data_IF_401313268845
#
_entry.id   IF_401313268845
#
_cell.length_a   1.000
_cell.length_b   1.000
_cell.length_c   1.000
_cell.angle_alpha   90.00
_cell.angle_beta   90.00
_cell.angle_gamma   90.00
#
_symmetry.space_group_name_H-M   'P 1'
#
loop_
_entity.id
_entity.type
_entity.pdbx_description
1 polymer ?
#
# COMPACT_ATOMS: atom_id res chain seq x y z
N UNK A 1 -16.55 33.15 -13.41
CA UNK A 1 -15.50 32.81 -12.13
C UNK A 1 -16.01 32.02 -11.06
N UNK A 2 -16.78 30.71 -11.30
CA UNK A 2 -17.69 29.50 -10.88
C UNK A 2 -17.71 28.17 -11.35
N UNK A 3 -16.69 28.41 -12.05
CA UNK A 3 -16.51 26.96 -12.58
C UNK A 3 -15.39 25.92 -11.96
N UNK A 4 -14.45 26.41 -11.31
CA UNK A 4 -13.21 25.67 -10.63
C UNK A 4 -13.57 24.95 -9.11
N UNK A 5 -14.75 25.50 -8.66
CA UNK A 5 -14.76 25.29 -7.13
C UNK A 5 -15.66 23.72 -7.04
N UNK A 6 -16.62 23.39 -8.05
CA UNK A 6 -16.93 22.40 -7.80
C UNK A 6 -16.43 20.67 -8.52
N UNK A 7 -15.14 21.01 -8.95
CA UNK A 7 -14.26 20.22 -9.17
C UNK A 7 -13.76 18.99 -8.01
N UNK A 8 -13.42 19.80 -6.71
CA UNK A 8 -12.53 19.57 -5.70
C UNK A 8 -13.62 18.77 -5.23
N UNK A 9 -14.80 18.85 -4.59
CA UNK A 9 -15.87 18.65 -3.26
C UNK A 9 -16.28 16.75 -4.72
N UNK A 10 -16.73 16.92 -5.92
CA UNK A 10 -16.63 15.61 -6.28
C UNK A 10 -14.74 14.67 -6.72
N UNK A 11 -14.17 14.90 -6.58
CA UNK A 11 -12.68 14.84 -6.13
C UNK A 11 -12.34 14.12 -4.77
N UNK A 12 -12.94 14.65 -3.95
CA UNK A 12 -12.63 14.54 -2.61
C UNK A 12 -12.89 12.93 -2.25
N UNK A 13 -14.62 13.02 -3.01
CA UNK A 13 -15.40 11.45 -2.76
C UNK A 13 -14.75 10.57 -3.35
N UNK A 14 -14.37 11.09 -5.17
CA UNK A 14 -13.77 9.87 -5.45
C UNK A 14 -12.04 9.34 -5.39
N UNK A 15 -11.67 10.12 -4.47
CA UNK A 15 -10.21 9.80 -4.41
C UNK A 15 -10.33 9.35 -2.95
N UNK A 16 -11.17 9.50 -2.06
CA UNK A 16 -11.25 8.30 -0.97
C UNK A 16 -11.72 6.83 -1.59
N UNK A 17 -12.62 6.72 -2.33
CA UNK A 17 -12.77 5.64 -2.88
C UNK A 17 -12.14 4.82 -3.69
N UNK A 18 -11.01 6.17 -4.41
CA UNK A 18 -9.85 5.01 -5.41
C UNK A 18 -8.85 4.28 -4.43
N UNK A 19 -8.78 4.95 -3.19
CA UNK A 19 -7.70 4.52 -2.46
C UNK A 19 -8.58 3.34 -1.60
N UNK A 20 -9.42 3.26 -1.32
CA UNK A 20 -10.33 1.70 -0.96
C UNK A 20 -10.04 0.48 -1.96
N UNK A 21 -10.34 1.14 -3.05
CA UNK A 21 -10.33 -0.05 -4.30
C UNK A 21 -8.97 -0.15 -4.65
N UNK A 22 -7.61 0.58 -4.37
CA UNK A 22 -6.25 0.26 -4.47
C UNK A 22 -5.86 -0.80 -3.50
N UNK A 23 -6.05 -0.54 -2.04
CA UNK A 23 -6.09 -1.34 -0.96
C UNK A 23 -7.18 -2.58 -1.61
N UNK A 24 -8.11 -2.79 -1.92
CA UNK A 24 -8.67 -3.96 -2.49
C UNK A 24 -7.58 -5.26 -3.28
N UNK A 25 -7.56 -4.43 -4.32
CA UNK A 25 -6.53 -4.85 -5.47
C UNK A 25 -4.97 -5.43 -4.73
N UNK A 26 -4.59 -4.63 -3.86
CA UNK A 26 -2.90 -4.79 -3.04
C UNK A 26 -2.84 -5.97 -2.58
N UNK A 27 -4.27 -6.65 -1.92
CA UNK A 27 -5.01 -8.08 -1.46
C UNK A 27 -4.88 -8.78 -2.12
N UNK A 28 -5.80 -8.32 -3.12
CA UNK A 28 -5.74 -9.84 -4.38
C UNK A 28 -3.82 -10.03 -5.21
N UNK A 29 -3.25 -8.87 -5.29
CA UNK A 29 -1.57 -8.99 -5.56
C UNK A 29 -0.91 -9.75 -4.69
N UNK A 30 -0.98 -9.60 -3.68
CA UNK A 30 -0.32 -9.69 -2.54
C UNK A 30 -0.89 -11.95 -2.31
N UNK A 31 -1.88 -11.91 -2.71
CA UNK A 31 -2.47 -13.26 -2.53
C UNK A 31 -2.14 -14.31 -3.63
N UNK A 32 -2.20 -13.37 -4.43
CA UNK A 32 -1.34 -13.95 -5.56
C UNK A 32 0.22 -14.41 -5.49
N UNK A 33 1.11 -13.54 -5.25
CA UNK A 33 2.09 -13.36 -5.20
C UNK A 33 2.71 -14.67 -4.15
N UNK A 34 1.87 -14.65 -2.80
CA UNK A 34 2.07 -15.78 -1.93
C UNK A 34 2.29 -16.41 -2.39
N UNK A 35 1.29 -17.36 -3.36
CA UNK A 35 0.79 -18.44 -3.60
C UNK A 35 2.01 -18.52 -4.60
N UNK A 36 2.69 -17.69 -5.63
CA UNK A 36 4.09 -17.93 -6.83
C UNK A 36 5.26 -17.95 -5.72
N UNK A 37 5.52 -17.69 -4.45
CA UNK A 37 6.33 -18.00 -3.95
C UNK A 37 7.50 -16.60 -4.16
N UNK A 38 6.83 -15.59 -4.53
CA UNK A 38 7.75 -14.71 -4.93
C UNK A 38 7.45 -13.33 -3.64
N UNK A 39 8.22 -13.24 -3.21
CA UNK A 39 8.05 -12.17 -2.25
C UNK A 39 9.11 -10.57 -2.69
N UNK A 40 9.75 -11.11 -3.65
CA UNK A 40 10.07 -9.92 -4.81
C UNK A 40 9.28 -9.44 -4.75
N UNK A 41 7.93 -9.54 -5.17
CA UNK A 41 6.76 -9.16 -5.88
C UNK A 41 6.08 -8.20 -4.79
N UNK A 42 6.36 -9.07 -3.70
CA UNK A 42 5.28 -8.22 -2.22
C UNK A 42 5.65 -6.61 -2.16
N UNK A 43 7.42 -6.65 -2.15
CA UNK A 43 8.49 -5.26 -1.81
C UNK A 43 8.10 -4.43 -3.25
N UNK A 44 7.56 -4.56 -4.59
CA UNK A 44 7.51 -3.97 -5.51
C UNK A 44 6.45 -3.41 -5.34
N UNK A 45 5.06 -4.53 -5.01
CA UNK A 45 4.02 -3.33 -4.85
C UNK A 45 3.82 -2.59 -3.73
N UNK A 46 4.39 -2.85 -3.23
CA UNK A 46 4.22 -2.29 -1.42
C UNK A 46 5.04 -0.86 -1.68
N UNK A 47 6.41 -0.46 -2.69
CA UNK A 47 7.38 0.41 -3.06
C UNK A 47 5.95 1.63 -4.30
N UNK A 48 5.46 0.46 -5.67
CA UNK A 48 4.34 1.33 -6.05
C UNK A 48 2.99 2.00 -5.18
N UNK A 49 2.55 1.55 -3.99
CA UNK A 49 1.73 2.11 -2.94
C UNK A 49 2.28 3.72 -2.87
N UNK A 50 3.25 3.18 -1.85
CA UNK A 50 4.01 4.72 -0.87
C UNK A 50 4.31 5.09 -1.99
N UNK A 51 5.27 5.30 -3.93
CA UNK A 51 5.07 6.48 -4.45
C UNK A 51 3.60 6.89 -4.96
N UNK A 52 2.91 6.35 -5.31
CA UNK A 52 0.95 6.52 -5.45
C UNK A 52 0.40 7.58 -4.42
N UNK A 53 1.41 7.62 -3.05
CA UNK A 53 0.48 7.81 -2.19
C UNK A 53 1.58 9.45 -0.98
N UNK A 54 2.47 9.82 -1.92
CA UNK A 54 3.59 10.13 -1.73
C UNK A 54 3.35 11.58 -1.79
N UNK A 55 2.82 12.14 -2.38
CA UNK A 55 2.16 13.34 -2.34
C UNK A 55 0.80 14.15 -0.90
N UNK A 56 0.14 12.97 -0.63
CA UNK A 56 -0.09 12.71 0.60
C UNK A 56 0.26 12.24 1.99
N UNK A 57 1.68 11.65 2.38
CA UNK A 57 3.10 11.44 3.14
C UNK A 57 3.58 12.72 3.47
N UNK A 58 2.87 14.08 2.60
CA UNK A 58 3.62 15.52 2.92
C UNK A 58 3.45 15.49 4.60
N UNK A 59 2.00 15.26 4.69
CA UNK A 59 1.30 15.27 6.62
C UNK A 59 2.00 14.54 7.50
N UNK A 60 2.82 15.48 8.29
CA UNK A 60 3.81 14.46 9.28
C UNK A 60 3.21 13.47 10.25
N UNK A 61 2.22 13.63 10.13
CA UNK A 61 0.94 12.75 11.09
C UNK A 61 0.93 11.39 10.55
N UNK A 62 0.21 11.96 9.17
CA UNK A 62 -0.01 11.07 8.56
C UNK A 62 1.36 9.49 7.57
N UNK A 63 2.31 10.72 7.19
CA UNK A 63 3.43 9.58 6.82
C UNK A 63 3.74 8.77 7.99
N UNK A 64 4.23 9.52 9.27
CA UNK A 64 4.17 8.25 10.54
C UNK A 64 4.04 7.59 11.16
N UNK A 65 2.57 7.55 10.58
CA UNK A 65 1.53 6.54 11.12
C UNK A 65 1.38 5.19 9.96
N UNK A 66 1.24 5.93 8.62
CA UNK A 66 1.71 4.85 7.21
C UNK A 66 2.99 3.97 7.43
N UNK A 67 3.61 4.72 7.49
CA UNK A 67 5.00 4.63 7.57
C UNK A 67 5.45 3.39 9.06
N UNK A 68 4.94 4.03 9.88
CA UNK A 68 5.61 2.51 11.01
C UNK A 68 4.24 1.61 10.77
N UNK A 69 2.87 1.72 10.47
CA UNK A 69 1.77 0.59 9.84
C UNK A 69 2.61 -0.24 8.99
N UNK A 70 3.25 0.03 7.97
CA UNK A 70 4.09 -0.58 7.03
C UNK A 70 5.45 -1.08 6.92
N UNK A 71 6.48 -0.28 7.59
CA UNK A 71 7.50 -1.16 8.36
C UNK A 71 7.18 -2.16 9.29
N UNK A 72 6.23 -1.73 9.84
CA UNK A 72 5.80 -3.35 10.79
C UNK A 72 5.58 -4.24 10.45
N UNK A 73 4.72 -4.44 8.84
CA UNK A 73 4.11 -5.39 8.19
C UNK A 73 5.11 -5.83 7.49
N UNK A 74 6.11 -5.18 6.54
CA UNK A 74 7.35 -6.07 5.86
C UNK A 74 8.11 -6.51 6.93
N UNK A 75 8.60 -6.09 7.86
CA UNK A 75 9.71 -6.68 8.90
C UNK A 75 9.01 -8.14 9.49
N UNK A 76 7.13 -8.19 9.69
CA UNK A 76 6.93 -9.35 9.76
C UNK A 76 6.78 -10.34 9.06
N UNK A 77 6.05 -9.73 7.67
CA UNK A 77 6.37 -10.61 6.13
C UNK A 77 7.75 -11.00 6.15
N UNK A 78 9.10 -10.23 5.86
CA UNK A 78 10.38 -11.07 6.11
C UNK A 78 10.71 -11.99 7.18
N UNK A 79 10.51 -12.04 8.58
CA UNK A 79 10.25 -12.92 9.33
C UNK A 79 9.70 -13.94 9.08
N UNK A 80 8.11 -13.96 8.57
CA UNK A 80 7.24 -15.28 8.00
C UNK A 80 7.99 -15.78 6.80
N UNK A 81 8.47 -15.27 6.04
CA UNK A 81 9.43 -15.61 4.87
C UNK A 81 10.32 -16.55 4.95
N UNK A 82 11.82 -16.20 6.27
CA UNK A 82 12.61 -16.62 6.67
C UNK A 82 11.99 -18.02 7.58
N UNK A 83 11.55 -17.66 8.19
CA UNK A 83 10.78 -18.73 8.85
C UNK A 83 10.11 -19.56 7.85
N UNK A 84 9.40 -19.73 6.75
CA UNK A 84 8.46 -20.46 6.32
C UNK A 84 10.05 -21.19 4.87
N UNK A 85 10.92 -20.64 4.86
CA UNK A 85 11.79 -21.35 3.92
C UNK A 85 12.88 -22.25 5.24
N UNK A 86 13.07 -21.97 6.33
CA UNK A 86 13.73 -22.77 6.96
C UNK A 86 12.92 -23.88 7.84
N UNK A 87 11.42 -23.82 7.34
CA UNK A 87 11.02 -25.39 7.30
C UNK A 87 11.01 -26.04 6.29
N UNK A 88 11.08 -25.06 5.27
CA UNK A 88 11.14 -25.68 3.96
C UNK A 88 12.25 -26.44 3.65
N UNK A 89 13.73 -25.90 3.97
CA UNK A 89 14.35 -26.64 3.69
C UNK A 89 14.96 -27.33 5.10
#
# INVERSE_FOLDING_TARGET
MCGFLNFELAKDSGIKKAGMIIGFLERFLVLTFVLLDRYLAIGFLFTAKSIARFEELKNRDFAEYYLIGTLSSISFAVFCGLVLRSVLE
#
